data_IF_337398155365
#
_entry.id   IF_337398155365
#
_cell.length_a   1.000
_cell.length_b   1.000
_cell.length_c   1.000
_cell.angle_alpha   90.00
_cell.angle_beta   90.00
_cell.angle_gamma   90.00
#
_symmetry.space_group_name_H-M   'P 1'
#
loop_
_entity.id
_entity.type
_entity.pdbx_description
1 polymer ?
#
# COMPACT_ATOMS: atom_id res chain seq x y z
N UNK A 1 -8.99 -25.33 1.99
CA UNK A 1 -9.25 -24.21 2.59
C UNK A 1 -8.82 -23.04 1.61
N UNK A 2 -9.71 -22.31 1.24
CA UNK A 2 -9.26 -20.99 0.05
C UNK A 2 -9.37 -19.96 1.63
N UNK A 3 -8.33 -19.37 1.62
CA UNK A 3 -7.85 -18.28 2.21
C UNK A 3 -8.60 -17.32 1.69
N UNK A 4 -9.59 -16.36 2.57
CA UNK A 4 -10.37 -15.05 2.16
C UNK A 4 -9.21 -14.35 1.94
N UNK A 5 -9.92 -13.42 0.91
CA UNK A 5 -9.15 -12.44 0.34
C UNK A 5 -9.14 -11.07 0.98
N UNK A 6 -7.84 -10.81 1.53
CA UNK A 6 -7.76 -9.73 2.00
C UNK A 6 -8.43 -8.35 1.30
N UNK A 7 -8.83 -7.47 2.47
CA UNK A 7 -9.28 -6.20 2.52
C UNK A 7 -8.18 -4.94 2.30
N UNK A 8 -8.26 -4.45 1.44
CA UNK A 8 -7.02 -3.44 0.93
C UNK A 8 -8.31 -2.01 0.99
N UNK A 9 -7.70 -0.72 2.40
CA UNK A 9 -8.71 0.03 2.11
C UNK A 9 -7.08 0.81 1.16
N UNK A 10 -7.74 1.58 0.14
CA UNK A 10 -6.65 2.63 -0.17
C UNK A 10 -7.34 4.30 0.10
N UNK A 11 -6.63 4.97 0.25
CA UNK A 11 -6.93 6.51 0.72
C UNK A 11 -5.88 7.05 -0.01
N UNK A 12 -6.53 8.27 -0.85
CA UNK A 12 -5.67 9.20 -1.87
C UNK A 12 -6.79 10.30 -1.38
N UNK A 13 -5.66 11.55 -1.70
CA UNK A 13 -6.59 12.64 -1.53
C UNK A 13 -7.21 13.00 -2.63
N UNK A 14 -8.21 12.74 -3.19
CA UNK A 14 -9.09 13.88 -4.67
C UNK A 14 -8.15 15.16 -4.55
N UNK A 15 -8.58 15.16 -5.95
CA UNK A 15 -8.45 16.37 -6.75
C UNK A 15 -9.19 18.14 -5.80
N UNK A 16 -10.20 17.92 -5.39
CA UNK A 16 -11.36 19.02 -5.11
C UNK A 16 -10.80 19.38 -3.13
N UNK A 17 -10.47 18.26 -2.64
CA UNK A 17 -9.11 18.17 -1.46
C UNK A 17 -8.14 19.09 -1.59
N UNK A 18 -7.17 18.49 -2.23
CA UNK A 18 -6.16 19.35 -2.78
C UNK A 18 -6.73 21.03 -2.93
N UNK A 19 -7.04 21.10 -3.82
CA UNK A 19 -7.56 22.28 -4.75
C UNK A 19 -7.60 23.26 -3.59
N UNK A 20 -9.15 22.76 -2.43
CA UNK A 20 -9.21 23.16 -0.81
C UNK A 20 -7.99 23.79 -0.37
N UNK A 21 -7.24 23.03 -0.32
CA UNK A 21 -5.67 23.36 0.60
C UNK A 21 -4.65 24.66 -0.57
N UNK A 22 -4.87 25.06 -1.42
CA UNK A 22 -4.60 25.93 -1.79
C UNK A 22 -3.13 25.79 -2.76
N UNK A 23 -2.89 24.51 -3.04
CA UNK A 23 -2.65 23.87 -3.92
C UNK A 23 -2.29 24.17 -5.15
N UNK A 24 -1.43 24.56 -6.04
CA UNK A 24 -1.76 25.05 -7.63
C UNK A 24 -1.79 23.60 -8.32
N UNK A 25 -2.39 23.75 -9.68
CA UNK A 25 -2.59 22.28 -10.41
C UNK A 25 -1.11 22.15 -10.84
N UNK A 26 -0.26 23.18 -11.35
CA UNK A 26 0.95 22.84 -11.67
C UNK A 26 1.98 22.25 -10.71
N UNK A 27 2.03 21.87 -9.46
CA UNK A 27 2.51 21.32 -8.03
C UNK A 27 1.82 19.92 -7.82
N UNK A 28 1.09 19.21 -8.81
CA UNK A 28 0.73 17.99 -8.44
C UNK A 28 1.10 16.85 -10.02
N UNK A 29 1.28 15.87 -9.32
CA UNK A 29 1.50 15.23 -10.05
C UNK A 29 0.55 14.33 -10.74
N UNK A 30 0.62 13.07 -11.80
CA UNK A 30 -0.91 12.98 -12.70
C UNK A 30 -2.02 13.02 -11.79
N UNK A 31 -2.57 13.35 -11.77
CA UNK A 31 -4.27 13.32 -11.03
C UNK A 31 -4.72 11.54 -11.41
N UNK A 32 -5.34 11.02 -10.30
CA UNK A 32 -6.28 9.72 -10.41
C UNK A 32 -7.55 10.30 -10.50
N UNK A 33 -7.98 10.01 -11.42
CA UNK A 33 -9.67 10.77 -11.29
C UNK A 33 -10.19 9.44 -11.01
N UNK A 34 -11.99 9.78 -10.90
CA UNK A 34 -12.65 7.92 -10.31
C UNK A 34 -12.50 6.70 -11.24
N UNK A 35 -12.54 7.15 -12.10
CA UNK A 35 -12.15 6.20 -13.41
C UNK A 35 -10.84 5.85 -12.89
N UNK A 36 -9.77 6.05 -12.71
CA UNK A 36 -8.19 5.48 -12.51
C UNK A 36 -8.78 4.92 -10.87
N UNK A 37 -8.93 5.82 -9.95
CA UNK A 37 -9.64 4.64 -8.66
C UNK A 37 -10.45 3.84 -8.87
N UNK A 38 -11.39 3.59 -9.65
CA UNK A 38 -11.88 2.73 -10.19
C UNK A 38 -11.65 1.27 -10.72
N UNK A 39 -10.44 1.95 -11.65
CA UNK A 39 -9.39 0.99 -12.36
C UNK A 39 -8.79 -0.26 -11.46
N UNK A 40 -7.91 1.13 -10.34
CA UNK A 40 -7.61 0.77 -9.44
C UNK A 40 -8.22 -0.51 -8.35
N UNK A 41 -9.54 -0.12 -8.06
CA UNK A 41 -10.09 -1.24 -7.57
C UNK A 41 -10.32 -2.22 -7.84
N UNK A 42 -10.35 -1.87 -9.37
CA UNK A 42 -10.96 -3.64 -10.24
C UNK A 42 -9.55 -4.41 -10.56
N UNK A 43 -8.59 -4.07 -10.68
CA UNK A 43 -7.04 -4.44 -10.47
C UNK A 43 -7.05 -5.31 -9.14
N UNK A 44 -6.76 -4.51 -7.95
CA UNK A 44 -6.50 -5.10 -7.08
C UNK A 44 -7.13 -6.38 -6.75
N UNK A 45 -8.96 -6.48 -7.21
CA UNK A 45 -10.24 -7.35 -7.12
C UNK A 45 -9.80 -8.34 -8.21
N UNK A 46 -8.81 -8.24 -8.76
CA UNK A 46 -8.46 -9.63 -10.01
C UNK A 46 -7.16 -9.93 -9.38
N UNK A 47 -6.30 -9.76 -8.22
CA UNK A 47 -5.33 -10.26 -7.66
C UNK A 47 -5.85 -10.78 -6.40
N UNK A 48 -7.15 -11.44 -6.16
CA UNK A 48 -7.90 -11.89 -4.96
C UNK A 48 -7.55 -11.36 -3.74
N UNK A 49 -7.58 -9.48 -4.25
CA UNK A 49 -7.40 -8.82 -2.93
C UNK A 49 -8.90 -8.03 -3.47
N UNK A 50 -9.82 -7.79 -2.60
CA UNK A 50 -10.89 -7.06 -2.12
C UNK A 50 -10.62 -5.40 -1.61
N UNK A 51 -11.39 -4.39 -2.67
CA UNK A 51 -11.14 -2.86 -1.96
C UNK A 51 -12.50 -2.40 -1.45
N UNK A 52 -11.84 -1.89 -0.24
CA UNK A 52 -13.13 -0.18 0.29
C UNK A 52 -13.24 0.86 -0.32
N UNK A 53 -14.17 1.39 -0.92
CA UNK A 53 -13.71 2.48 -1.68
C UNK A 53 -14.46 2.99 0.15
N UNK A 54 -13.86 4.24 0.04
CA UNK A 54 -14.03 5.17 1.43
C UNK A 54 -15.41 5.98 1.48
N UNK A 55 -16.28 5.58 2.49
CA UNK A 55 -17.69 6.44 2.17
C UNK A 55 -17.31 7.69 3.27
N UNK A 56 -18.12 8.96 2.68
CA UNK A 56 -18.57 10.14 3.58
C UNK A 56 -19.19 9.53 4.91
N UNK A 57 -18.49 10.68 5.90
CA UNK A 57 -19.23 10.71 7.02
C UNK A 57 -20.90 11.30 7.19
N UNK A 58 -21.59 10.23 7.20
CA UNK A 58 -22.56 10.78 8.27
C UNK A 58 -23.23 9.61 9.67
N UNK A 59 -23.10 9.70 10.49
CA UNK A 59 -23.05 9.49 11.87
C UNK A 59 -23.24 8.31 12.87
N UNK A 60 -22.61 7.84 13.75
CA UNK A 60 -22.28 7.03 14.52
C UNK A 60 -21.68 6.85 16.07
N UNK A 61 -22.12 6.46 16.96
CA UNK A 61 -21.52 4.93 17.91
C UNK A 61 -22.31 4.46 18.29
N UNK A 62 -21.41 3.21 18.91
CA UNK A 62 -22.06 1.77 19.81
C UNK A 62 -21.74 0.90 19.01
N UNK A 63 -21.54 -0.14 20.20
CA UNK A 63 -20.85 -1.65 19.53
C UNK A 63 -22.05 -2.79 19.19
N UNK A 64 -23.29 -2.34 18.84
CA UNK A 64 -24.29 -2.99 18.50
C UNK A 64 -24.17 -2.61 16.78
N UNK A 65 -24.18 -1.97 16.55
CA UNK A 65 -23.82 -1.28 15.17
C UNK A 65 -22.22 -1.49 14.47
N UNK A 66 -21.40 -2.01 15.24
CA UNK A 66 -20.18 -2.67 14.49
C UNK A 66 -19.94 -3.80 14.31
N UNK A 67 -21.18 -4.58 15.11
CA UNK A 67 -21.53 -6.25 15.28
C UNK A 67 -22.23 -6.19 13.75
N UNK A 68 -22.87 -5.09 13.87
CA UNK A 68 -24.14 -5.60 12.81
C UNK A 68 -23.17 -4.90 11.23
N UNK A 69 -22.51 -3.69 11.53
CA UNK A 69 -21.41 -3.79 10.33
C UNK A 69 -20.66 -4.28 9.54
N UNK A 70 -20.24 -5.58 10.74
CA UNK A 70 -19.48 -6.82 10.56
C UNK A 70 -20.62 -7.62 9.91
N UNK A 71 -21.41 -7.93 10.39
CA UNK A 71 -22.55 -8.93 9.97
C UNK A 71 -23.28 -8.96 8.07
N UNK A 72 -23.58 -7.16 8.41
CA UNK A 72 -23.73 -6.60 7.02
C UNK A 72 -22.99 -6.20 6.17
N UNK A 73 -21.64 -6.65 6.61
CA UNK A 73 -20.44 -6.75 5.55
C UNK A 73 -20.47 -7.46 4.93
N UNK A 74 -20.06 -7.41 3.57
CA UNK A 74 -19.74 -8.57 2.16
C UNK A 74 -18.86 -9.81 3.40
N UNK A 75 -17.78 -9.07 3.83
CA UNK A 75 -16.57 -10.18 4.37
C UNK A 75 -17.06 -10.15 5.99
N UNK A 76 -18.57 -10.78 6.42
CA UNK A 76 -18.88 -11.10 7.66
C UNK A 76 -18.19 -12.09 8.21
N UNK A 77 -18.01 -13.01 7.20
CA UNK A 77 -17.67 -14.96 7.47
C UNK A 77 -15.76 -14.52 7.84
N UNK A 78 -15.21 -13.66 7.28
CA UNK A 78 -13.47 -13.24 7.65
C UNK A 78 -12.78 -12.25 8.53
N UNK A 79 -13.98 -11.84 9.21
CA UNK A 79 -13.69 -10.86 10.17
C UNK A 79 -14.84 -11.63 11.75
N UNK A 80 -15.01 -13.07 11.33
CA UNK A 80 -15.66 -13.65 12.28
C UNK A 80 -14.07 -14.18 13.31
N UNK A 81 -13.26 -14.50 12.50
CA UNK A 81 -11.67 -15.36 12.96
C UNK A 81 -10.82 -14.19 13.34
N UNK A 82 -10.75 -14.35 14.28
CA UNK A 82 -9.49 -13.57 15.17
C UNK A 82 -8.25 -14.26 15.28
N UNK A 83 -6.92 -13.57 15.10
CA UNK A 83 -6.49 -12.30 15.26
C UNK A 83 -7.10 -11.68 14.18
N UNK A 84 -8.27 -10.09 14.11
CA UNK A 84 -8.37 -8.91 13.75
C UNK A 84 -6.88 -8.04 13.54
N UNK A 85 -6.99 -7.11 12.68
CA UNK A 85 -6.11 -6.05 12.32
C UNK A 85 -7.15 -4.79 12.54
N UNK A 86 -6.99 -3.55 12.86
CA UNK A 86 -7.57 -2.24 12.95
C UNK A 86 -6.17 -1.52 12.59
N UNK A 87 -7.08 -0.54 11.51
CA UNK A 87 -6.41 0.80 11.51
C UNK A 87 -6.72 1.69 10.74
N UNK A 88 -6.70 3.18 11.36
CA UNK A 88 -6.93 4.20 10.56
C UNK A 88 -6.84 4.28 9.14
N UNK A 89 -8.15 5.11 8.34
CA UNK A 89 -8.01 4.69 6.66
C UNK A 89 -6.60 5.57 6.33
N UNK A 90 -6.70 6.84 6.84
CA UNK A 90 -6.07 8.01 5.86
C UNK A 90 -4.58 7.83 6.57
N UNK A 91 -4.24 7.17 7.10
CA UNK A 91 -2.30 7.01 7.60
C UNK A 91 -1.86 6.12 7.03
N UNK A 92 -0.86 6.89 6.97
CA UNK A 92 0.75 6.21 6.54
C UNK A 92 1.89 6.06 7.50
N UNK A 93 2.88 5.19 7.23
CA UNK A 93 4.40 5.38 8.25
C UNK A 93 4.17 4.65 9.72
N UNK A 94 2.79 3.54 9.81
CA UNK A 94 2.31 3.02 10.41
C UNK A 94 1.75 4.08 11.90
N UNK A 95 1.38 5.04 11.54
CA UNK A 95 0.64 5.99 12.35
C UNK A 95 -0.77 5.36 12.50
N UNK A 96 -1.17 5.57 13.77
CA UNK A 96 -2.78 5.12 14.46
C UNK A 96 -2.17 3.37 14.14
N UNK A 97 -1.33 2.96 14.09
CA UNK A 97 -1.22 1.24 14.46
C UNK A 97 -0.45 1.20 15.72
N UNK A 98 -1.43 0.76 17.23
CA UNK A 98 -1.55 0.76 18.22
C UNK A 98 -1.09 -0.48 18.37
N UNK A 99 -0.40 -1.09 20.00
CA UNK A 99 -0.38 -2.49 20.29
C UNK A 99 -1.87 -3.56 20.00
N UNK A 100 -2.84 -2.41 20.53
CA UNK A 100 -4.36 -2.66 20.49
C UNK A 100 -4.75 -3.62 18.90
N UNK A 101 -4.13 -2.67 18.09
CA UNK A 101 -4.35 -2.73 16.49
C UNK A 101 -4.81 -4.40 16.24
N UNK A 102 -3.77 -5.38 17.08
CA UNK A 102 -3.96 -6.73 16.39
C UNK A 102 -5.06 -6.97 17.65
N UNK A 103 -6.46 -6.96 17.33
CA UNK A 103 -7.67 -7.82 18.00
C UNK A 103 -7.32 -9.47 18.71
N UNK A 104 -6.94 -9.52 19.13
CA UNK A 104 -7.54 -11.02 19.56
C UNK A 104 -8.44 -11.97 20.02
N UNK A 105 -9.16 -11.02 20.52
CA UNK A 105 -10.68 -11.65 21.24
C UNK A 105 -11.80 -10.75 20.36
N UNK A 106 -12.98 -11.23 20.23
CA UNK A 106 -14.06 -9.99 20.04
C UNK A 106 -14.40 -9.08 21.49
N UNK A 107 -14.07 -9.43 22.81
CA UNK A 107 -14.14 -8.55 23.47
C UNK A 107 -13.53 -7.13 23.54
N UNK A 108 -12.18 -7.70 22.94
CA UNK A 108 -11.25 -6.43 22.54
C UNK A 108 -11.72 -5.68 21.27
N UNK A 109 -12.85 -5.60 20.19
CA UNK A 109 -12.65 -4.80 19.03
C UNK A 109 -13.83 -3.60 19.38
N UNK A 110 -14.30 -3.38 20.26
CA UNK A 110 -14.81 -2.27 20.17
C UNK A 110 -14.11 -1.05 20.96
N UNK A 111 -13.45 -2.06 22.29
CA UNK A 111 -12.37 -0.29 22.85
C UNK A 111 -10.76 -0.08 22.00
N UNK A 112 -10.84 -1.30 21.05
CA UNK A 112 -9.66 -0.80 20.18
C UNK A 112 -10.20 -0.31 19.32
N UNK A 113 -11.56 0.22 18.34
CA UNK A 113 -12.20 0.96 17.96
C UNK A 113 -12.43 2.34 18.15
N UNK A 114 -12.82 1.92 19.52
CA UNK A 114 -13.36 3.33 20.18
C UNK A 114 -11.68 4.51 20.44
N UNK A 115 -10.97 3.33 20.77
CA UNK A 115 -9.65 4.37 21.29
C UNK A 115 -8.92 5.18 20.01
N UNK A 116 -8.98 3.93 18.70
CA UNK A 116 -8.57 4.86 17.45
C UNK A 116 -9.28 5.93 16.75
N UNK A 117 -10.78 5.90 17.08
CA UNK A 117 -11.63 7.21 16.74
C UNK A 117 -11.62 8.39 17.39
N UNK A 118 -10.94 8.21 19.19
CA UNK A 118 -10.55 9.08 19.61
C UNK A 118 -9.60 9.99 19.52
N UNK A 119 -7.98 8.95 18.98
CA UNK A 119 -7.36 9.50 18.68
C UNK A 119 -6.91 10.12 16.95
N UNK A 120 -7.88 9.53 16.08
CA UNK A 120 -7.81 9.95 14.53
C UNK A 120 -9.03 10.91 14.43
N UNK A 121 -9.88 11.49 15.03
CA UNK A 121 -11.05 12.48 15.03
C UNK A 121 -10.99 12.84 13.81
N UNK A 122 -11.85 12.20 13.17
CA UNK A 122 -12.14 12.65 11.58
C UNK A 122 -12.48 10.99 10.71
N UNK A 123 -11.36 9.83 11.02
CA UNK A 123 -11.31 8.92 9.70
C UNK A 123 -12.38 7.57 10.86
N UNK A 124 -12.46 7.07 9.05
CA UNK A 124 -13.41 5.56 9.59
C UNK A 124 -11.67 4.54 9.98
N UNK A 125 -12.13 3.39 10.58
CA UNK A 125 -11.07 2.58 11.05
C UNK A 125 -11.74 1.41 10.27
N UNK A 126 -10.29 0.59 9.41
CA UNK A 126 -10.35 -0.11 8.71
C UNK A 126 -10.25 -1.69 9.53
N UNK A 127 -11.23 -2.59 9.46
CA UNK A 127 -10.78 -4.08 9.98
C UNK A 127 -10.43 -4.63 8.91
N UNK A 128 -9.55 -5.48 9.28
CA UNK A 128 -8.65 -6.74 8.17
C UNK A 128 -8.28 -8.16 8.74
N UNK A 129 -8.39 -9.03 8.67
CA UNK A 129 -7.80 -10.26 8.84
C UNK A 129 -6.15 -9.90 9.51
N UNK A 130 -6.13 -10.66 10.57
CA UNK A 130 -4.10 -10.35 10.84
C UNK A 130 -3.61 -12.10 10.06
N UNK A 131 -2.38 -11.04 9.19
CA UNK A 131 -1.57 -11.63 8.28
C UNK A 131 -0.72 -12.29 9.51
N UNK A 132 -0.15 -13.54 9.92
CA UNK A 132 0.55 -13.96 10.70
C UNK A 132 1.72 -13.63 10.07
N UNK A 133 2.01 -14.26 8.97
CA UNK A 133 3.22 -14.94 8.14
C UNK A 133 4.70 -13.42 8.31
N UNK A 134 5.64 -14.03 7.70
CA UNK A 134 6.56 -12.83 6.93
C UNK A 134 6.20 -11.93 6.40
N UNK A 135 7.02 -10.83 6.79
CA UNK A 135 6.84 -9.51 6.11
C UNK A 135 7.48 -9.12 5.10
N UNK A 136 7.48 -8.77 3.46
CA UNK A 136 8.28 -8.76 2.44
C UNK A 136 7.78 -7.31 1.87
N UNK A 137 8.66 -6.59 1.70
CA UNK A 137 8.74 -5.03 1.55
C UNK A 137 9.77 -5.20 -0.30
N UNK A 138 8.93 -5.20 -1.49
CA UNK A 138 9.74 -5.43 -2.35
C UNK A 138 9.82 -4.09 -3.13
N UNK A 139 11.16 -3.66 -3.13
CA UNK A 139 11.26 -2.44 -4.53
C UNK A 139 11.09 -2.82 -5.90
N UNK A 140 10.34 -1.73 -6.42
CA UNK A 140 9.96 -2.26 -8.16
C UNK A 140 10.47 -0.27 -8.65
N UNK A 141 11.03 -0.64 -9.73
CA UNK A 141 11.02 0.36 -10.66
C UNK A 141 10.83 0.06 -11.98
N UNK A 142 10.76 1.16 -12.75
CA UNK A 142 9.91 1.38 -14.22
C UNK A 142 8.43 1.20 -14.64
N UNK A 143 7.53 1.32 -15.69
CA UNK A 143 6.48 1.27 -15.96
C UNK A 143 5.86 0.55 -16.73
N UNK A 144 4.49 -0.25 -16.34
CA UNK A 144 4.34 -1.07 -17.20
C UNK A 144 5.05 -2.33 -17.67
N UNK A 145 5.67 -2.86 -18.99
CA UNK A 145 6.48 -3.62 -19.26
C UNK A 145 7.93 -3.88 -18.74
N UNK A 146 8.29 -2.39 -18.69
CA UNK A 146 9.74 -1.99 -18.19
C UNK A 146 9.64 -2.35 -16.80
N UNK A 147 8.97 -2.29 -16.38
CA UNK A 147 8.82 -2.53 -14.60
C UNK A 147 9.44 -3.65 -14.27
N UNK A 148 10.27 -3.76 -13.52
CA UNK A 148 11.05 -4.89 -12.61
C UNK A 148 11.45 -4.53 -11.39
N UNK A 149 11.07 -5.68 -10.55
CA UNK A 149 11.65 -6.10 -8.89
C UNK A 149 13.22 -5.31 -8.75
N UNK A 150 13.80 -4.46 -7.84
CA UNK A 150 15.02 -4.03 -7.79
C UNK A 150 15.55 -5.11 -6.86
N UNK A 151 14.76 -5.60 -5.82
CA UNK A 151 15.45 -6.13 -4.54
C UNK A 151 13.96 -6.41 -3.49
N UNK A 152 14.25 -7.00 -2.44
CA UNK A 152 13.49 -7.28 -1.41
C UNK A 152 13.95 -6.90 0.44
N UNK A 153 13.28 -6.44 0.88
CA UNK A 153 13.50 -6.89 2.36
C UNK A 153 13.00 -7.21 3.33
N UNK A 154 13.21 -8.10 4.29
CA UNK A 154 12.22 -8.74 5.38
C UNK A 154 12.10 -7.79 6.67
N UNK A 155 10.99 -7.46 7.03
CA UNK A 155 11.06 -7.32 8.33
C UNK A 155 10.71 -8.58 9.66
N UNK A 156 11.74 -8.47 10.54
CA UNK A 156 12.00 -9.62 11.07
C UNK A 156 11.69 -8.56 12.82
N UNK A 157 10.72 -9.29 13.29
CA UNK A 157 10.34 -9.32 14.81
C UNK A 157 10.73 -9.98 15.35
N UNK A 158 11.69 -9.58 16.50
CA UNK A 158 12.28 -10.54 17.49
C UNK A 158 11.22 -10.29 18.43
N UNK A 159 11.47 -11.66 19.28
CA UNK A 159 10.59 -11.43 21.10
C UNK A 159 11.32 -10.62 21.86
N UNK A 160 11.01 -10.24 22.63
CA UNK A 160 11.55 -9.56 23.91
C UNK A 160 12.46 -10.82 24.70
N UNK A 161 13.35 -10.31 25.80
CA UNK A 161 13.68 -11.04 26.69
C UNK A 161 12.63 -10.97 27.97
N UNK A 162 12.43 -12.10 28.48
CA UNK A 162 11.68 -12.08 29.76
C UNK A 162 12.54 -12.13 31.00
N UNK A 163 11.81 -11.46 31.90
CA UNK A 163 12.58 -11.25 33.34
C UNK A 163 12.01 -12.89 33.74
N UNK A 164 12.88 -13.27 34.95
CA UNK A 164 13.02 -14.43 35.49
C UNK A 164 11.66 -15.09 36.00
N UNK A 165 10.41 -13.86 36.42
CA UNK A 165 9.53 -14.20 36.82
C UNK A 165 8.26 -14.03 35.16
N UNK A 166 8.78 -14.22 34.51
CA UNK A 166 7.81 -14.22 33.15
C UNK A 166 7.64 -12.63 32.57
N UNK A 167 7.92 -11.90 33.50
CA UNK A 167 7.63 -10.01 33.33
C UNK A 167 8.30 -9.64 32.02
N UNK A 168 7.75 -9.01 31.49
CA UNK A 168 8.38 -8.39 30.41
C UNK A 168 7.57 -7.74 29.45
N UNK A 169 7.58 -6.89 28.35
CA UNK A 169 6.94 -5.95 27.44
C UNK A 169 5.77 -7.10 26.37
N UNK A 170 4.90 -6.78 25.93
CA UNK A 170 4.34 -7.30 24.74
C UNK A 170 5.31 -7.98 23.46
N UNK A 171 4.97 -8.75 23.15
CA UNK A 171 5.56 -9.06 21.80
C UNK A 171 4.89 -8.74 20.74
N UNK A 172 4.90 -7.62 19.58
CA UNK A 172 4.90 -6.69 19.01
C UNK A 172 5.43 -7.63 17.27
N UNK A 173 4.66 -8.50 16.47
CA UNK A 173 4.69 -8.97 15.24
C UNK A 173 4.70 -8.36 14.14
N UNK A 174 4.19 -6.99 14.16
CA UNK A 174 4.50 -6.31 13.51
C UNK A 174 4.67 -4.39 13.57
N UNK A 175 4.80 -3.80 12.37
CA UNK A 175 4.85 -2.87 12.04
C UNK A 175 4.15 -1.43 12.76
N UNK A 176 3.97 -1.59 14.35
CA UNK A 176 3.88 -0.34 14.80
C UNK A 176 4.49 1.02 14.87
N UNK A 177 3.29 1.84 15.18
CA UNK A 177 3.94 3.67 15.38
C UNK A 177 5.14 3.35 16.68
N UNK A 178 4.97 2.42 17.51
CA UNK A 178 5.94 2.76 18.40
C UNK A 178 7.57 2.03 18.24
N UNK A 179 7.35 1.03 17.44
CA UNK A 179 8.47 0.34 16.21
C UNK A 179 8.95 1.08 15.59
N UNK A 180 8.35 2.12 14.53
CA UNK A 180 9.09 2.93 13.79
C UNK A 180 9.79 4.26 14.19
N UNK A 181 8.94 4.66 15.28
CA UNK A 181 9.64 6.26 15.79
C UNK A 181 10.60 5.86 17.37
N UNK A 182 10.57 4.51 17.86
CA UNK A 182 11.39 4.50 18.85
C UNK A 182 12.87 3.57 18.86
N UNK A 183 12.95 3.07 17.19
CA UNK A 183 14.27 2.48 17.06
C UNK A 183 15.38 1.90 17.56
N UNK A 184 15.50 3.25 18.98
CA UNK A 184 16.57 2.61 19.81
C UNK A 184 16.71 2.57 20.90
N UNK A 185 15.19 2.24 21.65
CA UNK A 185 14.37 1.53 22.38
C UNK A 185 14.75 0.24 22.80
N UNK A 186 15.33 -0.68 23.53
CA UNK A 186 15.71 -1.66 23.49
C UNK A 186 14.86 -2.47 23.92
N UNK A 187 13.52 -2.07 23.74
CA UNK A 187 12.56 -3.27 23.60
C UNK A 187 11.98 -2.99 22.47
N UNK A 188 12.18 -2.64 21.57
CA UNK A 188 11.90 -2.14 19.93
C UNK A 188 12.76 -3.32 19.41
N UNK A 189 11.97 -4.36 18.28
CA UNK A 189 12.19 -5.77 18.69
C UNK A 189 12.37 -6.06 16.46
N UNK A 190 12.52 -5.30 16.01
CA UNK A 190 12.41 -5.45 14.17
C UNK A 190 13.50 -5.09 13.52
N UNK A 191 14.34 -6.02 13.20
CA UNK A 191 15.23 -6.02 11.97
C UNK A 191 14.88 -6.03 10.23
N UNK A 192 15.41 -4.87 10.00
CA UNK A 192 15.57 -4.87 8.70
C UNK A 192 16.18 -5.44 7.95
N UNK A 193 16.37 -6.79 7.20
CA UNK A 193 17.23 -7.73 6.56
C UNK A 193 17.11 -7.72 5.22
N UNK A 194 18.17 -7.75 4.34
CA UNK A 194 18.30 -8.34 2.87
C UNK A 194 17.53 -9.25 2.56
N UNK A 195 16.03 -9.27 2.05
CA UNK A 195 15.52 -11.07 1.71
C UNK A 195 16.23 -11.74 0.71
N UNK A 196 16.72 -12.86 1.04
CA UNK A 196 17.49 -13.70 -0.34
C UNK A 196 15.84 -13.65 -1.19
N UNK A 197 16.39 -13.79 -2.14
CA UNK A 197 15.55 -13.46 -3.61
C UNK A 197 15.32 -14.69 -4.44
N UNK A 198 16.05 -15.66 -3.51
CA UNK A 198 16.24 -17.12 -4.37
C UNK A 198 15.12 -17.83 -3.27
N UNK A 199 14.83 -17.79 -2.17
CA UNK A 199 13.88 -18.27 -1.46
C UNK A 199 12.69 -18.26 -2.12
N UNK A 200 11.52 -19.28 -1.99
CA UNK A 200 9.97 -19.24 -2.77
C UNK A 200 9.14 -18.31 -2.42
N UNK A 201 9.10 -18.34 -0.96
CA UNK A 201 8.44 -17.11 -0.54
C UNK A 201 8.71 -15.84 -1.03
N UNK A 202 9.63 -15.38 -0.83
CA UNK A 202 10.27 -14.06 -0.97
C UNK A 202 9.96 -14.10 -3.00
N UNK A 203 10.40 -15.46 -3.37
CA UNK A 203 10.34 -14.79 -4.90
C UNK A 203 8.53 -14.99 -5.37
N UNK A 204 7.79 -15.35 -4.53
CA UNK A 204 6.13 -15.40 -4.66
C UNK A 204 5.66 -13.85 -4.24
N UNK A 205 6.30 -13.35 -3.35
CA UNK A 205 6.17 -12.29 -2.68
C UNK A 205 6.41 -10.58 -3.97
N UNK A 206 7.70 -11.03 -4.01
CA UNK A 206 7.92 -10.27 -5.33
C UNK A 206 7.11 -10.35 -6.80
N UNK A 207 6.74 -11.50 -7.44
CA UNK A 207 5.67 -12.05 -8.23
C UNK A 207 4.49 -11.00 -8.60
N UNK A 208 3.45 -11.35 -6.95
CA UNK A 208 2.90 -10.60 -6.36
C UNK A 208 2.87 -9.20 -6.57
N UNK A 209 3.80 -8.21 -6.10
CA UNK A 209 4.25 -7.18 -6.07
C UNK A 209 4.34 -6.55 -7.57
N UNK A 210 4.98 -7.13 -8.02
CA UNK A 210 5.26 -6.78 -9.79
C UNK A 210 3.67 -6.73 -10.77
N UNK A 211 2.45 -7.90 -10.24
CA UNK A 211 1.49 -8.10 -10.66
C UNK A 211 0.78 -7.10 -10.22
N UNK A 212 0.83 -6.48 -8.88
CA UNK A 212 0.00 -5.57 -8.04
C UNK A 212 0.68 -3.92 -9.01
N UNK A 213 1.71 -4.05 -8.86
CA UNK A 213 2.38 -2.74 -9.39
C UNK A 213 2.29 -2.16 -11.27
N UNK A 214 1.96 -3.04 -11.80
CA UNK A 214 1.63 -3.35 -13.25
C UNK A 214 0.19 -2.81 -13.35
N UNK A 215 -0.38 -3.84 -12.84
CA UNK A 215 -2.06 -3.60 -12.82
C UNK A 215 -3.12 -2.23 -12.42
N UNK A 216 -1.89 -1.81 -11.12
CA UNK A 216 -2.16 -0.50 -10.97
C UNK A 216 -2.20 0.79 -11.43
N UNK A 217 -1.28 0.44 -12.88
CA UNK A 217 -0.38 1.32 -13.36
C UNK A 217 0.38 1.95 -12.92
N UNK A 218 0.82 1.87 -11.89
CA UNK A 218 2.03 2.09 -11.02
C UNK A 218 3.32 2.33 -11.83
N UNK A 219 4.20 3.84 -11.92
CA UNK A 219 5.04 4.38 -12.30
C UNK A 219 6.77 4.36 -11.46
N UNK A 220 7.25 4.51 -12.90
CA UNK A 220 8.66 4.88 -12.22
C UNK A 220 9.65 4.55 -11.33
N UNK A 221 9.47 4.52 -9.96
CA UNK A 221 9.90 3.60 -8.87
C UNK A 221 8.79 4.10 -7.78
N UNK A 222 8.71 2.66 -6.71
CA UNK A 222 8.07 2.53 -5.25
C UNK A 222 8.47 1.59 -4.74
N UNK A 223 7.07 1.23 -3.78
CA UNK A 223 7.34 -0.32 -3.34
C UNK A 223 6.40 -0.70 -2.42
N UNK A 224 6.13 -1.99 -2.99
CA UNK A 224 5.10 -2.88 -2.32
C UNK A 224 5.07 -3.91 -0.98
N UNK A 225 4.40 -3.24 0.21
CA UNK A 225 4.63 -4.03 1.58
C UNK A 225 3.44 -5.19 0.99
N UNK A 226 4.50 -6.68 1.12
CA UNK A 226 2.91 -7.81 1.21
C UNK A 226 3.67 -8.28 2.67
N UNK A 227 2.81 -9.23 2.94
CA UNK A 227 2.78 -10.07 4.05
C UNK A 227 2.05 -11.12 3.55
N UNK A 228 2.25 -12.76 4.92
CA UNK A 228 2.00 -13.93 4.48
C UNK A 228 0.52 -13.87 5.13
N UNK A 229 -0.03 -14.42 4.64
CA UNK A 229 -1.47 -14.93 5.68
C UNK A 229 -1.37 -16.09 6.42
N UNK A 230 -0.48 -16.89 6.73
CA UNK A 230 0.06 -18.04 7.71
C UNK A 230 1.53 -18.17 8.02
N UNK A 231 1.90 -18.23 8.71
CA UNK A 231 3.43 -18.74 9.21
C UNK A 231 4.03 -20.64 8.44
N UNK A 232 5.09 -20.57 7.87
CA UNK A 232 5.76 -21.24 7.10
C UNK A 232 5.41 -21.77 5.58
N UNK A 233 5.82 -22.67 5.18
CA UNK A 233 6.43 -22.71 3.54
C UNK A 233 4.64 -22.44 2.48
N UNK A 234 4.14 -23.13 2.97
CA UNK A 234 2.46 -22.73 2.26
C UNK A 234 1.80 -21.32 2.64
N UNK A 235 2.30 -20.39 3.39
CA UNK A 235 1.97 -18.96 3.38
C UNK A 235 1.33 -18.54 2.22
N UNK A 236 0.10 -17.75 1.52
CA UNK A 236 0.23 -17.13 0.95
C UNK A 236 0.59 -15.47 0.99
N UNK A 237 1.57 -14.68 0.05
CA UNK A 237 1.68 -13.43 -0.13
C UNK A 237 0.27 -12.76 0.07
N UNK A 238 -0.01 -11.41 0.27
CA UNK A 238 -0.74 -10.81 0.28
C UNK A 238 -0.26 -9.02 0.11
N UNK A 239 -0.67 -8.86 -0.66
CA UNK A 239 -0.52 -6.93 -0.85
C UNK A 239 -1.02 -6.13 0.56
N UNK A 240 -0.20 -5.93 1.63
CA UNK A 240 -0.64 -4.86 2.23
C UNK A 240 -1.36 -3.17 2.15
N UNK A 241 -0.26 -2.65 1.52
CA UNK A 241 -0.25 -1.11 1.15
C UNK A 241 0.66 -1.64 -0.31
N UNK A 242 0.65 -0.19 -1.48
CA UNK A 242 1.17 -0.13 -2.30
C UNK A 242 1.50 1.22 -2.23
N UNK A 243 2.91 1.58 -2.35
CA UNK A 243 3.70 2.72 -1.72
C UNK A 243 4.50 3.15 -3.49
N UNK A 244 3.33 4.20 -4.32
CA UNK A 244 3.80 4.65 -5.25
C UNK A 244 4.70 6.27 -5.25
N UNK A 245 4.63 6.52 -4.28
CA UNK A 245 5.55 8.10 -3.88
C UNK A 245 6.46 7.26 -2.64
N UNK A 246 7.54 6.40 -2.77
CA UNK A 246 8.79 6.23 -1.55
C UNK A 246 9.28 7.41 -1.38
N UNK A 247 9.79 6.87 0.23
CA UNK A 247 11.16 7.95 0.38
C UNK A 247 12.47 7.42 0.02
N UNK A 248 13.10 8.86 -0.92
CA UNK A 248 14.22 8.10 -1.41
C UNK A 248 15.48 8.63 -0.82
N UNK A 249 15.34 9.25 0.68
CA UNK A 249 16.47 9.36 1.54
C UNK A 249 17.53 8.45 1.74
N UNK A 250 18.80 8.49 0.97
CA UNK A 250 19.95 7.32 1.17
C UNK A 250 20.06 6.95 2.73
N UNK A 251 20.03 5.96 2.67
CA UNK A 251 20.67 4.83 4.43
C UNK A 251 18.87 5.18 5.45
N UNK A 252 18.45 5.75 4.68
CA UNK A 252 17.02 5.79 5.66
C UNK A 252 16.04 5.34 4.94
N UNK A 253 15.45 5.55 3.57
CA UNK A 253 14.29 4.94 3.31
C UNK A 253 14.56 3.67 2.90
N UNK A 254 13.31 2.89 2.73
CA UNK A 254 13.09 1.44 2.03
C UNK A 254 13.78 1.79 0.87
N UNK A 255 13.46 2.08 -0.42
CA UNK A 255 13.61 2.02 -2.03
C UNK A 255 15.04 2.35 -2.01
N UNK A 256 15.84 3.24 -1.43
CA UNK A 256 17.11 3.07 -1.55
C UNK A 256 18.35 2.09 -0.99
N UNK A 257 17.43 1.48 0.23
CA UNK A 257 17.99 0.52 1.21
C UNK A 257 18.31 -0.36 0.48
N UNK A 258 16.45 -0.98 -0.11
CA UNK A 258 16.49 -2.18 -0.86
C UNK A 258 17.54 -2.07 -1.99
N UNK A 259 17.32 -1.16 -3.08
CA UNK A 259 18.69 -0.84 -3.99
C UNK A 259 19.98 -1.59 -4.06
N UNK A 260 20.62 -0.52 -2.77
CA UNK A 260 21.37 -0.43 -2.52
C UNK A 260 22.07 -2.53 -2.27
N UNK A 261 21.19 -2.92 -1.45
CA UNK A 261 21.24 -4.28 -0.89
C UNK A 261 21.43 -5.14 -1.62
N UNK A 262 20.67 -4.90 -2.76
CA UNK A 262 20.52 -5.86 -4.16
C UNK A 262 21.75 -5.10 -4.88
N UNK A 263 22.50 -4.63 -5.22
CA UNK A 263 23.44 -4.29 -5.83
C UNK A 263 23.40 -2.99 -6.86
N UNK A 264 22.32 -2.37 -6.62
CA UNK A 264 22.02 -0.98 -7.31
C UNK A 264 22.43 -0.07 -6.83
N UNK A 265 23.55 0.37 -6.90
CA UNK A 265 23.98 1.91 -6.15
C UNK A 265 22.94 3.20 -6.61
N UNK A 266 22.56 3.87 -5.54
CA UNK A 266 21.79 4.85 -5.55
C UNK A 266 21.63 5.60 -6.53
N UNK A 267 22.69 6.55 -6.87
CA UNK A 267 23.10 6.82 -8.32
C UNK A 267 22.26 5.92 -9.46
N UNK A 268 22.47 4.94 -9.44
CA UNK A 268 21.57 4.21 -10.72
C UNK A 268 20.22 3.98 -10.55
N UNK A 269 19.85 3.89 -8.89
CA UNK A 269 18.66 4.50 -8.74
C UNK A 269 17.71 5.03 -9.53
N UNK A 270 18.58 6.00 -8.93
CA UNK A 270 17.85 7.79 -9.49
C UNK A 270 17.82 8.48 -10.86
N UNK A 271 18.84 7.70 -11.32
CA UNK A 271 18.87 7.46 -12.98
C UNK A 271 18.03 6.66 -13.74
N UNK A 272 17.55 5.33 -12.98
CA UNK A 272 16.81 4.48 -13.78
C UNK A 272 14.90 5.23 -13.29
N UNK A 273 15.21 6.32 -12.46
CA UNK A 273 13.69 6.76 -12.23
C UNK A 273 13.59 7.86 -13.22
N UNK A 274 14.47 8.56 -13.28
CA UNK A 274 14.78 9.46 -14.12
C UNK A 274 14.38 8.97 -15.57
N UNK A 275 15.34 7.98 -16.48
CA UNK A 275 14.87 7.02 -17.89
C UNK A 275 13.34 6.89 -17.74
N UNK A 276 12.93 6.17 -16.86
CA UNK A 276 11.78 5.89 -16.73
C UNK A 276 10.89 6.90 -17.04
N UNK A 277 11.00 8.18 -16.29
CA UNK A 277 10.22 9.45 -16.71
C UNK A 277 10.37 9.94 -17.40
N UNK A 278 11.43 9.88 -18.33
CA UNK A 278 11.89 10.61 -19.77
C UNK A 278 11.17 9.99 -20.78
N UNK A 279 11.37 8.17 -20.68
CA UNK A 279 10.65 7.54 -21.98
C UNK A 279 9.23 7.76 -22.24
N UNK A 280 8.48 8.05 -20.80
CA UNK A 280 7.16 8.19 -20.79
C UNK A 280 7.17 9.75 -21.39
N UNK A 281 7.94 10.70 -21.10
CA UNK A 281 7.65 11.81 -21.92
C UNK A 281 7.63 12.00 -23.42
N UNK A 282 8.71 10.93 -24.27
CA UNK A 282 9.21 10.83 -25.39
C UNK A 282 7.42 10.22 -25.88
N UNK A 283 7.27 9.35 -24.65
CA UNK A 283 5.66 8.36 -25.83
C UNK A 283 4.50 9.39 -25.84
N UNK A 284 4.37 10.24 -25.23
CA UNK A 284 3.34 11.31 -24.60
C UNK A 284 3.25 12.43 -25.65
N UNK A 285 4.67 13.03 -26.33
CA UNK A 285 4.45 13.75 -27.49
C UNK A 285 4.43 13.06 -28.61
N UNK A 286 4.48 12.20 -28.97
CA UNK A 286 4.42 11.44 -30.03
C UNK A 286 2.66 11.32 -30.24
N UNK A 287 2.01 10.74 -29.22
CA UNK A 287 0.90 10.92 -29.13
C UNK A 287 -0.49 12.23 -29.04
N UNK A 288 0.31 12.94 -29.03
CA UNK A 288 -0.07 14.28 -29.09
C UNK A 288 0.80 15.11 -30.18
N UNK A 289 1.04 15.00 -30.93
CA UNK A 289 1.70 15.45 -32.37
C UNK A 289 0.26 14.65 -33.13
N UNK A 290 0.35 13.10 -32.86
CA UNK A 290 -0.62 12.07 -34.07
C UNK A 290 -2.34 12.66 -33.83
N UNK A 291 -2.74 13.33 -32.72
CA UNK A 291 -3.70 14.41 -32.66
C UNK A 291 -3.74 15.34 -32.96
N UNK A 292 -2.78 16.39 -33.02
CA UNK A 292 -3.10 17.80 -33.45
C UNK A 292 -2.64 17.07 -34.99
N UNK A 293 -2.24 16.24 -36.05
CA UNK A 293 -2.28 15.94 -37.48
C UNK A 293 -3.80 15.83 -37.69
N UNK A 294 -4.39 14.95 -36.84
CA UNK A 294 -5.69 14.41 -37.28
C UNK A 294 -6.27 15.57 -37.01
N UNK A 295 -6.57 16.31 -36.15
CA UNK A 295 -7.23 17.69 -35.98
C UNK A 295 -7.25 18.25 -37.13
N UNK A 296 -5.95 18.98 -37.53
CA UNK A 296 -5.91 19.63 -38.56
C UNK A 296 -6.45 18.83 -40.22
N UNK A 297 -6.62 17.46 -40.17
CA UNK A 297 -7.44 16.71 -41.97
C UNK A 297 -8.79 17.62 -42.07
N UNK A 298 -9.38 17.79 -40.74
CA UNK A 298 -11.18 17.82 -40.66
C UNK A 298 -11.46 19.05 -41.02
N UNK A 299 -10.17 20.10 -41.09
CA UNK A 299 -10.54 21.67 -41.15
C UNK A 299 -9.91 21.72 -43.26
N UNK A 300 -10.10 21.18 -43.69
CA UNK A 300 -10.02 22.05 -45.32
C UNK A 300 -11.55 21.75 -45.65
N UNK A 301 -12.35 23.40 -45.64
CA UNK A 301 -13.94 23.39 -47.14
C UNK A 301 -13.06 23.59 -48.39
N UNK A 302 -13.88 22.10 -48.93
CA UNK A 302 -13.38 22.11 -50.64
C UNK A 302 -14.13 23.90 -51.38
N UNK A 303 -13.39 24.79 -51.78
CA UNK A 303 -13.86 25.76 -52.12
C UNK A 303 -15.05 25.27 -53.43
N UNK A 304 -16.23 25.93 -53.27
CA UNK A 304 -17.26 25.41 -54.36
C UNK A 304 -16.38 26.47 -55.52
N UNK A 305 -16.44 25.48 -56.86
CA UNK A 305 -16.37 27.00 -57.94
C UNK A 305 -17.41 27.24 -58.55
N UNK A 306 -17.71 28.08 -58.95
CA UNK A 306 -19.27 29.00 -58.92
C UNK A 306 -18.67 29.13 -61.02
N UNK A 307 -19.40 28.61 -61.94
CA UNK A 307 -19.99 28.98 -62.98
C UNK A 307 -21.11 29.19 -63.14
#
# INVERSE_FOLDING_TARGET
>A
MTTAPLTIAFVYDDESSWLAAGFSERKTGDKADDHGISGIVAALEMLVHKVVKPRTKSELPTLDRVQHAIESSRHAAALQEYPLFAKPIGEDTSKGILTSSKIKRPKDLAPTIDELEALYRGQDVLLETFLSGREITVGIVGTGENSRVIGANEYVYKKPELSNDGSGPEFIDFASDIVKNYPMDENVHMDVVTADLSDPQVHSACQLALAAWKMLHCRHAGRIDTRFDGMGEKGVPKVMEVNPIPGIIPDWSDLPLIAVNNGVPYQELLKEIIDSALERTKKGSVCQAAKASNENAVGSPMARQER
#
